data_IF_730366098296
#
_entry.id   IF_730366098296
#
_cell.length_a   1.000
_cell.length_b   1.000
_cell.length_c   1.000
_cell.angle_alpha   90.00
_cell.angle_beta   90.00
_cell.angle_gamma   90.00
#
_symmetry.space_group_name_H-M   'P 1'
#
loop_
_entity.id
_entity.type
_entity.pdbx_description
1 polymer ?
#
# COMPACT_ATOMS: atom_id res chain seq x y z
N UNK A 1 7.87 8.01 7.79
CA UNK A 1 6.52 7.41 7.41
C UNK A 1 5.97 8.34 6.03
N UNK A 2 5.99 7.21 4.99
CA UNK A 2 5.52 7.70 3.68
C UNK A 2 3.67 8.30 4.04
N UNK A 3 4.11 9.85 3.20
CA UNK A 3 2.48 10.47 2.86
C UNK A 3 1.53 9.41 1.38
N UNK A 4 2.14 8.63 0.94
CA UNK A 4 1.48 8.15 -0.29
C UNK A 4 1.23 6.63 0.43
N UNK A 5 2.25 6.17 1.35
CA UNK A 5 1.79 4.87 2.47
C UNK A 5 0.34 5.47 3.43
N UNK A 6 -0.01 6.75 3.80
CA UNK A 6 -0.65 7.13 4.38
C UNK A 6 -2.15 7.21 3.89
N UNK A 7 -1.89 7.65 2.71
CA UNK A 7 -3.24 7.86 1.51
C UNK A 7 -4.01 6.20 1.09
N UNK A 8 -2.94 5.63 0.77
CA UNK A 8 -3.08 4.42 0.65
C UNK A 8 -4.24 3.32 1.77
N UNK A 9 -3.46 3.80 3.14
CA UNK A 9 -3.45 3.07 3.81
C UNK A 9 -5.85 4.06 4.26
N UNK A 10 -5.71 4.88 3.76
CA UNK A 10 -6.91 6.04 4.22
C UNK A 10 -7.55 5.12 3.05
N UNK A 11 -7.39 5.06 1.62
CA UNK A 11 -8.15 4.01 0.58
C UNK A 11 -8.64 3.04 1.43
N UNK A 12 -7.91 2.12 1.52
CA UNK A 12 -8.57 0.60 2.21
C UNK A 12 -9.74 1.15 3.23
N UNK A 13 -9.65 1.47 4.06
CA UNK A 13 -10.86 2.79 4.89
C UNK A 13 -11.88 2.98 4.11
N UNK A 14 -11.74 3.81 2.87
CA UNK A 14 -12.84 4.56 2.18
C UNK A 14 -13.48 3.25 0.92
N UNK A 15 -12.34 2.30 0.67
CA UNK A 15 -12.91 0.77 0.32
C UNK A 15 -14.27 0.19 1.21
N UNK A 16 -13.61 -0.04 2.62
CA UNK A 16 -14.15 -0.92 3.63
C UNK A 16 -15.52 -0.17 3.52
N UNK A 17 -15.54 1.31 3.54
CA UNK A 17 -16.80 2.11 4.07
C UNK A 17 -18.01 1.85 2.71
N UNK A 18 -17.08 1.89 1.65
CA UNK A 18 -17.88 2.07 0.34
C UNK A 18 -18.56 0.26 0.28
N UNK A 19 -17.82 -0.90 0.92
CA UNK A 19 -18.06 -2.48 0.50
C UNK A 19 -17.73 -2.75 -0.81
N UNK A 20 -16.32 -2.35 -1.06
CA UNK A 20 -15.85 -1.90 -2.48
C UNK A 20 -15.57 -3.11 -2.49
N UNK A 21 -15.74 -4.89 -2.96
CA UNK A 21 -14.52 -5.64 -2.60
C UNK A 21 -13.57 -5.52 -3.28
N UNK A 22 -13.47 -5.30 -4.83
CA UNK A 22 -12.19 -5.58 -5.73
C UNK A 22 -11.25 -4.39 -5.36
N UNK A 23 -11.70 -3.25 -4.94
CA UNK A 23 -10.82 -2.13 -4.52
C UNK A 23 -10.39 -2.53 -2.86
N UNK A 24 -11.29 -2.95 -2.34
CA UNK A 24 -10.27 -3.36 -0.93
C UNK A 24 -9.09 -4.73 -1.39
N UNK A 25 -9.80 -5.44 -1.72
CA UNK A 25 -8.27 -6.57 -2.71
C UNK A 25 -7.86 -5.98 -2.65
N UNK A 26 -7.44 -4.88 -3.62
CA UNK A 26 -6.35 -4.29 -4.39
C UNK A 26 -5.61 -3.57 -3.79
N UNK A 27 -5.98 -2.50 -2.87
CA UNK A 27 -5.50 -1.62 -1.78
C UNK A 27 -4.73 -2.59 -0.80
N UNK A 28 -5.36 -3.96 -0.10
CA UNK A 28 -4.69 -4.93 1.05
C UNK A 28 -3.55 -5.43 -0.26
N UNK A 29 -3.27 -6.12 -1.51
CA UNK A 29 -2.36 -6.33 -1.85
C UNK A 29 -1.09 -5.25 -1.86
N UNK A 30 -1.08 -4.14 -2.31
CA UNK A 30 -0.48 -3.32 -1.92
C UNK A 30 0.55 -2.93 -0.51
N UNK A 31 -0.76 -3.00 0.22
CA UNK A 31 0.10 -2.39 1.45
C UNK A 31 0.84 -3.86 2.09
N UNK A 32 0.54 -5.24 1.87
CA UNK A 32 1.07 -6.09 1.65
C UNK A 32 2.27 -6.40 1.61
N UNK A 33 2.58 -6.27 0.16
CA UNK A 33 3.91 -5.93 -0.70
C UNK A 33 4.54 -4.82 -0.09
N UNK A 34 4.03 -3.29 0.08
CA UNK A 34 4.69 -2.96 0.97
C UNK A 34 5.73 -2.73 2.01
N UNK A 35 4.90 -3.42 3.14
CA UNK A 35 5.19 -4.41 4.30
C UNK A 35 6.44 -5.40 4.57
N UNK A 36 5.71 -6.34 3.03
CA UNK A 36 7.09 -7.26 2.89
C UNK A 36 8.49 -6.64 2.51
N UNK A 37 8.49 -5.22 1.64
CA UNK A 37 9.70 -4.80 1.41
C UNK A 37 10.45 -4.47 2.63
N UNK A 38 9.41 -3.74 3.48
CA UNK A 38 9.80 -2.78 4.84
C UNK A 38 10.65 -4.00 5.67
N UNK A 39 10.06 -5.19 5.50
CA UNK A 39 10.32 -6.00 6.88
C UNK A 39 11.70 -7.24 6.01
N UNK A 40 11.93 -7.08 5.10
CA UNK A 40 13.32 -7.84 4.17
C UNK A 40 13.89 -6.64 4.02
N UNK A 41 13.85 -5.85 3.50
CA UNK A 41 15.25 -4.54 3.54
C UNK A 41 15.39 -3.97 5.10
N UNK A 42 14.36 -4.29 6.38
CA UNK A 42 14.56 -3.57 7.60
C UNK A 42 14.75 -2.09 7.62
N UNK A 43 13.96 -1.32 6.85
CA UNK A 43 14.04 -0.07 6.41
C UNK A 43 12.53 0.41 6.59
N UNK A 44 11.77 1.60 6.91
CA UNK A 44 10.75 2.58 6.67
C UNK A 44 10.79 2.49 4.92
N UNK A 45 10.10 2.39 4.11
CA UNK A 45 9.85 3.06 2.87
C UNK A 45 9.76 4.61 3.07
N UNK A 46 10.32 5.32 1.81
CA UNK A 46 9.72 6.60 1.48
C UNK A 46 8.82 6.59 -0.13
N UNK A 47 8.15 7.77 0.22
CA UNK A 47 7.21 7.78 -1.07
C UNK A 47 7.96 7.09 -2.52
N UNK A 48 9.11 7.08 -2.82
CA UNK A 48 9.58 6.79 -4.47
C UNK A 48 9.66 5.34 -4.35
N UNK A 49 10.39 4.86 -2.95
CA UNK A 49 9.99 3.17 -2.90
C UNK A 49 8.81 2.71 -2.80
N UNK A 50 8.09 3.36 -1.85
CA UNK A 50 6.49 2.66 -2.41
C UNK A 50 5.96 2.71 -4.01
N UNK A 51 6.06 4.05 -4.59
CA UNK A 51 5.71 4.16 -5.93
C UNK A 51 6.20 2.92 -6.59
N UNK A 52 7.80 2.83 -6.49
CA UNK A 52 8.46 1.37 -7.32
C UNK A 52 7.79 0.19 -6.72
N UNK A 53 7.51 -0.10 -5.34
CA UNK A 53 6.95 -1.09 -5.12
C UNK A 53 5.60 -1.22 -5.78
N UNK A 54 4.95 -0.71 -6.20
CA UNK A 54 3.75 -0.53 -7.11
C UNK A 54 3.35 -0.58 -8.22
N UNK A 55 4.24 0.16 -8.83
CA UNK A 55 4.95 -0.05 -10.35
C UNK A 55 5.46 -1.54 -11.02
N UNK A 56 6.03 -2.26 -9.73
CA UNK A 56 6.28 -3.67 -10.06
C UNK A 56 4.84 -4.96 -9.66
N UNK A 57 3.66 -4.32 -9.25
CA UNK A 57 2.96 -4.90 -9.30
C UNK A 57 1.91 -5.07 -10.56
N UNK A 58 2.26 -4.24 -11.71
CA UNK A 58 1.47 -3.85 -12.76
C UNK A 58 2.01 -5.11 -14.31
#
# INVERSE_FOLDING_TARGET
MSELKKRITDDMKSAMKAKDKQALKAVRMILEAIKQKEIDERIELDDAQVMTVIQKMV
#
